data_IF_252489404687
#
_entry.id   IF_252489404687
#
_cell.length_a   1.000
_cell.length_b   1.000
_cell.length_c   1.000
_cell.angle_alpha   90.00
_cell.angle_beta   90.00
_cell.angle_gamma   90.00
#
_symmetry.space_group_name_H-M   'P 1'
#
loop_
_entity.id
_entity.type
_entity.pdbx_description
1 polymer ?
#
# COMPACT_ATOMS: atom_id res chain seq x y z
N UNK A 1 11.71 -9.87 -9.70
CA UNK A 1 13.42 -9.75 -10.67
C UNK A 1 13.31 -10.88 -11.72
N UNK A 2 13.75 -9.91 -13.10
CA UNK A 2 14.15 -10.60 -14.46
C UNK A 2 15.59 -11.88 -14.28
N UNK A 3 16.30 -11.58 -13.33
CA UNK A 3 17.47 -12.00 -13.01
C UNK A 3 18.35 -11.93 -14.22
N UNK A 4 18.05 -10.51 -14.28
CA UNK A 4 19.09 -9.56 -15.77
C UNK A 4 19.38 -8.11 -14.59
N UNK A 5 20.54 -8.08 -13.97
CA UNK A 5 20.75 -7.42 -13.44
C UNK A 5 21.13 -5.15 -13.48
N UNK A 6 21.37 -5.61 -15.38
CA UNK A 6 21.55 -4.34 -16.30
C UNK A 6 19.98 -4.30 -15.98
N UNK A 7 19.10 -4.85 -16.62
CA UNK A 7 17.65 -4.61 -16.76
C UNK A 7 16.72 -4.03 -14.98
N UNK A 8 17.22 -4.53 -14.17
CA UNK A 8 16.87 -4.38 -12.88
C UNK A 8 17.23 -2.98 -12.25
N UNK A 9 18.21 -2.58 -12.65
CA UNK A 9 18.90 -0.96 -12.93
C UNK A 9 18.21 -0.05 -13.19
N UNK A 10 18.21 -0.86 -14.83
CA UNK A 10 17.33 0.47 -15.51
C UNK A 10 15.89 0.69 -15.31
N UNK A 11 15.25 -0.69 -14.60
CA UNK A 11 14.04 -0.32 -14.20
C UNK A 11 13.51 0.55 -12.48
N UNK A 12 14.88 0.73 -12.20
CA UNK A 12 14.57 1.17 -10.67
C UNK A 12 15.25 2.64 -10.80
N UNK A 13 16.11 3.15 -12.17
CA UNK A 13 16.43 4.23 -12.56
C UNK A 13 14.92 5.08 -13.01
N UNK A 14 14.42 4.05 -14.12
CA UNK A 14 13.16 4.52 -14.36
C UNK A 14 12.01 5.13 -13.45
N UNK A 15 12.10 4.07 -12.34
CA UNK A 15 10.89 4.39 -11.42
C UNK A 15 11.32 5.68 -10.44
N UNK A 16 12.48 5.64 -9.99
CA UNK A 16 12.86 6.84 -9.37
C UNK A 16 13.08 8.32 -10.51
N UNK A 17 12.52 8.27 -11.55
CA UNK A 17 12.58 9.33 -12.49
C UNK A 17 11.30 9.43 -12.95
N UNK A 18 10.10 8.70 -12.41
CA UNK A 18 9.16 8.96 -13.09
C UNK A 18 8.29 9.86 -12.10
N UNK A 19 7.68 10.82 -12.52
CA UNK A 19 7.15 12.40 -11.87
C UNK A 19 5.79 11.67 -11.71
N UNK A 20 5.13 10.48 -12.47
CA UNK A 20 3.66 9.82 -12.41
C UNK A 20 4.21 8.99 -10.83
N UNK A 21 5.47 8.31 -10.72
CA UNK A 21 4.98 6.94 -9.61
C UNK A 21 5.80 8.22 -8.67
N UNK A 22 6.49 9.16 -8.37
CA UNK A 22 6.61 10.54 -7.04
C UNK A 22 5.56 10.98 -6.85
N UNK A 23 4.74 11.60 -7.87
CA UNK A 23 3.63 12.15 -7.20
C UNK A 23 2.40 11.31 -6.84
N UNK A 24 2.15 10.00 -7.12
CA UNK A 24 1.50 8.82 -6.34
C UNK A 24 2.07 8.61 -4.77
N UNK A 25 2.83 8.16 -4.79
CA UNK A 25 4.44 8.19 -3.72
C UNK A 25 4.04 9.59 -2.50
N UNK A 26 4.31 10.62 -3.63
CA UNK A 26 3.88 11.63 -2.10
C UNK A 26 2.53 11.94 -1.73
N UNK A 27 1.40 11.60 -2.61
CA UNK A 27 0.27 11.48 -1.72
C UNK A 27 0.22 10.82 -0.95
N UNK A 28 0.56 9.42 -0.79
CA UNK A 28 0.38 8.41 0.32
C UNK A 28 1.26 8.53 1.13
N UNK A 29 2.87 8.96 0.92
CA UNK A 29 3.94 9.74 2.43
C UNK A 29 2.85 10.59 3.00
N UNK A 30 2.14 11.99 2.44
CA UNK A 30 1.65 12.90 2.89
C UNK A 30 0.89 12.36 4.11
N UNK A 31 -0.55 11.22 3.61
CA UNK A 31 -1.69 10.84 4.33
C UNK A 31 -1.00 10.27 5.31
N UNK A 32 0.40 9.39 5.58
CA UNK A 32 0.43 8.57 6.63
C UNK A 32 1.02 9.50 7.40
N UNK A 33 1.60 10.45 7.00
CA UNK A 33 2.10 11.94 7.91
C UNK A 33 1.46 12.88 8.45
N UNK A 34 0.26 13.03 7.91
CA UNK A 34 -0.73 13.73 8.79
C UNK A 34 -1.72 12.96 9.28
N UNK A 35 -1.81 11.85 9.07
CA UNK A 35 -2.47 10.54 10.22
C UNK A 35 -1.90 10.62 11.43
N UNK A 36 -0.32 10.56 11.58
CA UNK A 36 0.37 9.78 12.61
C UNK A 36 0.51 11.50 13.34
N UNK A 37 0.41 12.63 12.59
CA UNK A 37 0.86 13.98 13.34
C UNK A 37 0.02 14.13 14.70
N UNK A 38 -1.32 14.14 14.97
CA UNK A 38 -2.05 13.79 16.06
C UNK A 38 -1.16 13.44 17.70
N UNK A 39 -0.64 12.23 17.22
CA UNK A 39 -0.53 11.29 18.08
C UNK A 39 1.24 11.11 18.64
N UNK A 40 2.01 11.58 17.42
CA UNK A 40 3.60 11.46 17.79
C UNK A 40 4.17 13.08 18.17
N UNK A 41 4.80 13.32 19.05
CA UNK A 41 5.66 14.42 19.99
C UNK A 41 6.97 14.82 19.30
N UNK A 42 7.11 13.68 17.86
CA UNK A 42 7.87 14.07 16.99
C UNK A 42 7.63 13.20 15.75
N UNK A 43 8.04 13.34 14.23
CA UNK A 43 7.68 12.51 13.54
C UNK A 43 8.76 12.87 12.56
N UNK A 44 9.42 12.43 11.74
CA UNK A 44 10.89 12.10 10.94
C UNK A 44 9.76 11.38 9.64
N UNK A 45 9.86 12.36 8.56
CA UNK A 45 9.74 12.01 7.32
C UNK A 45 10.65 12.09 6.10
N UNK A 46 11.42 11.31 5.90
CA UNK A 46 12.74 11.39 4.74
C UNK A 46 11.78 12.61 3.47
N UNK A 47 12.93 13.62 2.69
CA UNK A 47 12.22 14.26 1.68
C UNK A 47 12.31 13.04 0.44
N UNK A 48 13.22 12.40 0.40
CA UNK A 48 13.22 11.84 -1.03
C UNK A 48 12.98 9.92 -0.93
N UNK A 49 12.46 9.58 -1.34
CA UNK A 49 12.04 8.38 -1.62
C UNK A 49 13.25 6.91 -1.82
N UNK A 50 13.20 5.64 -1.01
CA UNK A 50 14.49 4.60 -1.79
C UNK A 50 13.07 3.80 -2.56
N UNK A 51 14.54 2.87 -3.54
CA UNK A 51 14.16 2.00 -4.29
C UNK A 51 13.74 0.42 -3.39
N UNK A 52 12.69 -0.09 -3.19
CA UNK A 52 12.46 -1.28 -2.71
C UNK A 52 12.61 -2.23 -3.78
N UNK A 53 13.03 -3.22 -3.51
CA UNK A 53 13.21 -4.64 -4.29
C UNK A 53 12.44 -5.67 -3.74
N UNK A 54 11.26 -6.06 -4.11
CA UNK A 54 10.39 -7.15 -3.77
C UNK A 54 11.24 -8.34 -5.02
N UNK A 55 10.26 -9.40 -4.23
CA UNK A 55 11.03 -10.54 -5.64
C UNK A 55 10.55 -10.29 -6.92
N UNK A 56 9.00 -9.17 -6.70
CA UNK A 56 8.58 -9.98 -8.72
C UNK A 56 8.20 -8.41 -8.71
N UNK A 57 8.48 -7.50 -8.44
CA UNK A 57 8.00 -5.65 -8.14
C UNK A 57 9.05 -5.14 -7.45
N UNK A 58 9.05 -3.89 -8.23
CA UNK A 58 10.26 -2.75 -7.35
C UNK A 58 9.23 -1.45 -6.92
N UNK A 59 9.36 -1.03 -6.01
CA UNK A 59 8.40 -0.16 -5.49
C UNK A 59 9.28 1.32 -4.98
N UNK A 60 8.62 2.50 -4.55
CA UNK A 60 9.42 3.50 -4.05
C UNK A 60 8.79 3.53 -2.67
N UNK A 61 9.58 3.53 -1.79
CA UNK A 61 9.26 3.74 -0.39
C UNK A 61 9.90 4.75 0.41
N UNK A 62 8.90 5.03 1.35
CA UNK A 62 9.70 5.88 2.76
C UNK A 62 9.33 5.61 3.85
N UNK A 63 10.71 5.32 5.06
CA UNK A 63 9.98 4.70 6.02
C UNK A 63 9.64 6.33 7.07
N UNK A 64 8.67 6.45 7.38
CA UNK A 64 7.88 7.47 8.19
C UNK A 64 7.85 6.75 9.79
N UNK A 65 9.17 7.88 10.66
CA UNK A 65 8.55 7.21 11.95
C UNK A 65 8.22 8.36 12.82
N UNK A 66 7.37 7.89 13.85
CA UNK A 66 6.96 8.73 15.02
C UNK A 66 7.07 8.15 16.32
N UNK A 67 7.62 9.74 17.12
CA UNK A 67 7.50 8.94 18.84
C UNK A 67 5.96 9.26 19.38
N UNK A 68 5.42 8.36 19.66
CA UNK A 68 4.68 8.58 20.14
C UNK A 68 4.36 9.45 21.65
N UNK A 69 3.24 10.22 22.06
CA UNK A 69 3.25 10.86 23.26
C UNK A 69 2.44 10.76 24.36
N UNK A 70 2.43 9.57 24.84
CA UNK A 70 1.89 8.38 25.74
C UNK A 70 1.51 9.64 26.87
N UNK A 71 2.19 10.63 27.30
CA UNK A 71 1.80 11.76 28.50
C UNK A 71 1.82 12.52 28.30
N UNK A 72 0.92 13.20 27.37
CA UNK A 72 -0.03 14.16 26.70
C UNK A 72 -1.60 13.48 25.85
N UNK A 73 -1.25 12.38 25.49
CA UNK A 73 -2.38 11.57 25.09
C UNK A 73 -1.84 10.26 24.55
N UNK A 74 -2.52 9.42 25.84
CA UNK A 74 -2.22 8.15 25.57
C UNK A 74 -3.40 7.78 24.48
N UNK A 75 -2.72 6.94 23.34
CA UNK A 75 -3.02 6.59 22.58
C UNK A 75 -2.50 4.86 22.13
N UNK A 76 -3.64 3.99 21.90
CA UNK A 76 -3.58 2.76 21.74
C UNK A 76 -3.30 2.56 20.15
N UNK A 77 -2.60 1.71 19.85
CA UNK A 77 -2.19 1.08 18.66
C UNK A 77 -3.59 0.99 18.13
N UNK A 78 -4.79 0.23 18.29
CA UNK A 78 -6.28 0.58 16.91
C UNK A 78 -6.23 1.96 16.96
N UNK A 79 -6.40 2.89 17.82
CA UNK A 79 -6.65 4.81 17.56
C UNK A 79 -5.86 5.02 16.51
N UNK A 80 -4.36 4.29 16.76
CA UNK A 80 -3.24 4.85 15.31
C UNK A 80 -3.62 3.94 13.89
N UNK A 81 -4.30 2.51 13.69
CA UNK A 81 -4.50 1.94 12.81
C UNK A 81 -5.76 2.58 12.18
N UNK A 82 -6.71 3.17 12.97
CA UNK A 82 -7.88 3.41 12.15
C UNK A 82 -7.78 4.82 11.86
N UNK A 83 -6.52 5.76 12.36
CA UNK A 83 -5.98 7.05 11.41
C UNK A 83 -5.22 6.65 10.10
N UNK A 84 -4.15 5.78 10.14
CA UNK A 84 -3.68 5.49 8.97
C UNK A 84 -4.43 4.63 7.94
N UNK A 85 -5.49 4.35 8.08
CA UNK A 85 -6.26 2.90 7.45
C UNK A 85 -7.64 3.34 6.92
N UNK A 86 -7.98 3.68 5.78
CA UNK A 86 -6.66 3.54 4.64
C UNK A 86 -6.41 4.79 4.34
N UNK A 87 -4.72 4.65 3.33
CA UNK A 87 -3.79 5.64 3.38
C UNK A 87 -4.38 5.95 1.89
N UNK A 88 -3.90 6.78 1.43
CA UNK A 88 -3.42 7.65 0.01
C UNK A 88 -3.52 6.10 -1.02
N UNK A 89 -2.78 5.67 -0.74
CA UNK A 89 -1.72 4.24 -1.30
C UNK A 89 -2.60 3.47 -1.44
N UNK A 90 -3.94 2.94 -1.15
CA UNK A 90 -5.02 2.00 -1.60
C UNK A 90 -6.07 2.33 -1.48
N UNK A 91 -6.91 3.96 -1.00
CA UNK A 91 -7.83 4.59 -1.42
C UNK A 91 -7.92 5.87 -2.71
N UNK A 92 -7.00 6.87 -1.72
CA UNK A 92 -6.58 8.42 -1.93
C UNK A 92 -6.53 9.21 -1.36
N UNK A 93 -6.82 10.65 -2.41
CA UNK A 93 -6.55 11.58 -1.68
C UNK A 93 -7.49 12.98 -2.26
N UNK A 94 -8.61 13.49 -1.35
CA UNK A 94 -9.07 13.14 -0.37
C UNK A 94 -9.08 11.75 -0.29
N UNK A 95 -9.33 11.48 1.16
CA UNK A 95 -9.69 9.73 1.42
C UNK A 95 -11.56 9.20 1.19
N UNK A 96 -12.65 10.59 1.95
CA UNK A 96 -13.80 10.18 1.90
C UNK A 96 -14.06 10.60 0.35
N UNK A 97 -14.12 11.37 -0.80
CA UNK A 97 -14.00 11.47 -2.05
C UNK A 97 -13.17 10.26 -2.93
N UNK A 98 -12.12 9.45 -2.53
CA UNK A 98 -11.64 8.64 -3.19
C UNK A 98 -12.55 7.41 -2.66
N UNK A 99 -12.67 7.19 -1.56
CA UNK A 99 -13.69 6.17 -1.40
C UNK A 99 -15.20 5.76 -1.82
N UNK A 100 -15.64 7.17 -2.11
CA UNK A 100 -16.77 7.31 -3.08
C UNK A 100 -16.60 6.83 -4.24
N UNK A 101 -15.18 7.37 -4.78
CA UNK A 101 -14.91 7.46 -6.20
C UNK A 101 -15.06 5.61 -6.79
N UNK A 102 -14.48 4.75 -5.27
CA UNK A 102 -14.11 3.43 -5.95
C UNK A 102 -15.57 2.47 -5.61
N UNK A 103 -16.03 3.20 -4.67
CA UNK A 103 -17.55 2.44 -4.39
C UNK A 103 -18.49 2.52 -5.74
N UNK A 104 -18.37 3.86 -6.60
CA UNK A 104 -19.20 3.71 -7.50
C UNK A 104 -18.72 3.18 -8.31
N UNK A 105 -17.01 3.31 -8.52
CA UNK A 105 -16.40 2.82 -10.22
C UNK A 105 -16.43 1.31 -10.30
N UNK A 106 -15.92 0.82 -8.76
CA UNK A 106 -15.96 -0.78 -9.01
C UNK A 106 -16.59 -1.98 -9.31
N UNK A 107 -17.76 -1.09 -8.64
CA UNK A 107 -19.20 -2.08 -8.89
C UNK A 107 -18.98 -3.27 -7.75
N UNK A 108 -18.06 -3.43 -6.71
CA UNK A 108 -17.49 -4.82 -6.24
C UNK A 108 -17.18 -4.85 -4.93
N UNK A 109 -17.47 -5.47 -3.88
CA UNK A 109 -16.95 -5.40 -2.27
C UNK A 109 -15.57 -5.83 -2.24
N UNK A 110 -14.54 -4.95 -1.73
CA UNK A 110 -12.86 -5.88 -1.91
C UNK A 110 -12.97 -6.46 -0.23
N UNK A 111 -13.57 -6.56 0.03
CA UNK A 111 -13.71 -7.46 1.68
C UNK A 111 -12.52 -6.97 2.33
N UNK A 112 -11.65 -8.09 2.47
CA UNK A 112 -10.31 -7.66 3.31
C UNK A 112 -9.49 -7.16 2.45
N UNK A 113 -9.44 -7.61 1.23
CA UNK A 113 -8.85 -6.82 0.92
C UNK A 113 -8.26 -5.20 0.30
N UNK A 114 -7.02 -4.82 0.31
CA UNK A 114 -6.25 -3.64 1.40
C UNK A 114 -6.96 -3.11 2.75
N UNK A 115 -7.27 -4.52 3.40
CA UNK A 115 -7.66 -4.18 4.70
C UNK A 115 -6.11 -3.80 5.85
N UNK A 116 -6.15 -3.65 7.29
CA UNK A 116 -4.92 -4.10 7.82
C UNK A 116 -5.07 -5.53 8.26
N UNK A 117 -3.55 -6.28 8.14
CA UNK A 117 -3.38 -7.49 8.61
C UNK A 117 -2.65 -7.41 9.41
N UNK A 118 -2.68 -8.00 10.19
CA UNK A 118 -0.83 -8.69 11.35
C UNK A 118 -1.48 -8.75 12.49
N UNK A 119 -0.63 -8.15 13.55
CA UNK A 119 -0.65 -8.54 15.29
C UNK A 119 -0.61 -7.81 15.79
N UNK A 120 -1.04 -7.68 17.77
CA UNK A 120 -1.49 -6.93 18.76
C UNK A 120 -0.87 -7.91 19.64
N UNK A 121 0.39 -7.41 20.95
CA UNK A 121 0.13 -8.63 22.22
C UNK A 121 -0.74 -7.73 23.15
N UNK A 122 -0.61 -8.03 24.24
CA UNK A 122 -0.91 -7.29 25.49
C UNK A 122 -0.84 -6.10 25.98
N UNK A 123 0.65 -6.27 25.91
CA UNK A 123 1.81 -4.35 25.75
C UNK A 123 1.22 -3.06 25.08
N UNK A 124 -0.01 -3.31 23.96
CA UNK A 124 -0.46 -2.60 22.78
C UNK A 124 0.98 -2.76 21.83
N UNK A 125 2.38 -3.38 21.57
CA UNK A 125 2.68 -3.67 20.80
C UNK A 125 2.38 -4.51 19.56
N UNK A 126 2.99 -4.12 18.54
CA UNK A 126 2.43 -4.93 16.92
C UNK A 126 2.68 -4.45 15.32
N UNK A 127 2.48 -5.01 14.74
CA UNK A 127 2.58 -4.96 13.45
C UNK A 127 1.10 -5.35 12.84
N UNK A 128 1.56 -4.03 11.79
CA UNK A 128 0.07 -4.02 10.80
C UNK A 128 0.56 -4.15 9.51
N UNK A 129 0.74 -4.66 8.64
CA UNK A 129 0.25 -4.58 7.11
C UNK A 129 -0.74 -4.60 6.70
N UNK A 130 -0.87 -3.79 4.62
CA UNK A 130 -1.97 -4.02 4.15
C UNK A 130 -1.91 -5.09 3.38
N UNK A 131 -3.29 -5.46 3.79
CA UNK A 131 -3.52 -7.02 3.13
C UNK A 131 -3.36 -6.73 0.62
N UNK A 132 -2.40 -6.97 0.82
CA UNK A 132 -2.24 -6.76 -1.17
C UNK A 132 -1.39 -7.87 -1.46
N UNK A 133 -1.76 -8.77 -2.34
CA UNK A 133 -0.71 -9.87 -3.11
C UNK A 133 -1.80 -10.75 -2.40
N UNK A 134 -3.00 -10.57 -2.10
CA UNK A 134 -3.78 -11.78 -1.57
C UNK A 134 -4.83 -12.26 -1.88
N UNK A 135 -5.28 -13.78 -1.63
CA UNK A 135 -6.59 -13.87 -2.10
C UNK A 135 -7.21 -14.42 -1.38
N UNK A 136 -9.08 -14.38 -1.28
CA UNK A 136 -9.80 -14.65 -0.34
C UNK A 136 -10.65 -15.94 -0.74
N UNK A 137 -10.11 -17.04 -0.19
CA UNK A 137 -11.05 -18.71 -0.85
C UNK A 137 -12.17 -18.34 0.03
N UNK A 138 -13.00 -19.22 -0.67
CA UNK A 138 -14.40 -19.54 -0.96
C UNK A 138 -14.55 -20.24 0.62
N UNK A 139 -16.02 -20.46 0.93
CA UNK A 139 -15.96 -21.43 2.26
C UNK A 139 -15.91 -22.78 2.20
N UNK A 140 -16.09 -23.05 0.89
CA UNK A 140 -15.74 -24.88 0.55
C UNK A 140 -14.30 -25.14 0.22
N UNK A 141 -13.98 -23.56 0.19
CA UNK A 141 -11.88 -23.64 -0.05
C UNK A 141 -11.94 -24.13 -1.80
N UNK A 142 -12.83 -24.37 -2.44
CA UNK A 142 -12.52 -25.35 -3.62
C UNK A 142 -12.30 -24.01 -5.14
N UNK A 143 -12.33 -22.86 -4.35
CA UNK A 143 -12.76 -21.18 -5.64
C UNK A 143 -11.29 -20.13 -4.76
N UNK A 144 -10.60 -19.26 -5.52
CA UNK A 144 -10.19 -18.16 -4.78
C UNK A 144 -10.16 -16.67 -5.42
N UNK A 145 -10.49 -15.86 -5.14
CA UNK A 145 -11.03 -14.62 -5.42
C UNK A 145 -9.29 -13.76 -5.40
N UNK A 146 -8.69 -13.54 -6.01
CA UNK A 146 -7.52 -12.55 -6.35
C UNK A 146 -8.03 -11.44 -6.39
N UNK A 147 -7.27 -10.25 -5.60
CA UNK A 147 -7.30 -8.84 -6.01
C UNK A 147 -6.25 -8.05 -6.21
N UNK A 148 -5.92 -7.26 -7.56
CA UNK A 148 -5.18 -6.39 -7.55
C UNK A 148 -5.39 -4.90 -7.97
N UNK A 149 -4.77 -4.08 -7.42
CA UNK A 149 -5.28 -2.35 -7.58
C UNK A 149 -4.01 -1.19 -7.93
N UNK A 150 -4.52 -0.26 -8.61
CA UNK A 150 -3.03 0.64 -9.14
C UNK A 150 -3.41 2.10 -8.61
N UNK A 151 -2.26 3.04 -8.16
CA UNK A 151 -2.98 4.34 -7.96
C UNK A 151 -3.15 4.77 -9.30
N UNK A 152 -4.16 5.93 -9.17
CA UNK A 152 -4.63 6.27 -10.60
C UNK A 152 -4.01 7.85 -10.30
N UNK A 153 -3.32 8.68 -11.29
CA UNK A 153 -3.22 10.14 -11.04
C UNK A 153 -3.48 10.89 -12.29
N UNK A 154 -3.43 11.95 -12.95
CA UNK A 154 -3.87 12.69 -14.09
C UNK A 154 -2.78 12.11 -15.18
N UNK A 155 -1.19 11.54 -14.87
CA UNK A 155 -0.48 11.33 -15.78
C UNK A 155 -0.83 9.80 -16.25
N UNK A 156 -1.69 9.16 -15.69
CA UNK A 156 -2.18 7.39 -15.87
C UNK A 156 -2.79 7.67 -17.18
N UNK A 157 -2.09 6.17 -17.90
CA UNK A 157 -2.45 5.46 -19.01
C UNK A 157 -3.04 4.52 -18.89
N UNK A 158 -4.52 4.29 -18.97
CA UNK A 158 -5.19 2.77 -18.67
C UNK A 158 -4.95 1.47 -18.94
N UNK A 159 -4.01 1.24 -20.23
CA UNK A 159 -3.40 -0.03 -20.45
C UNK A 159 -1.59 -0.25 -20.01
N UNK A 160 -1.63 0.77 -19.19
CA UNK A 160 -0.53 0.51 -18.23
C UNK A 160 -0.84 -0.03 -16.89
N UNK A 161 -1.99 0.58 -16.17
CA UNK A 161 -2.42 0.31 -15.26
C UNK A 161 -2.61 -1.08 -15.16
N UNK A 162 -3.62 -1.71 -16.47
CA UNK A 162 -4.20 -2.38 -16.53
C UNK A 162 -2.88 -3.99 -16.56
N UNK A 163 -2.08 -3.40 -17.35
CA UNK A 163 -0.38 -4.20 -17.23
C UNK A 163 -0.08 -4.36 -15.60
N UNK A 164 0.08 -3.14 -15.18
CA UNK A 164 0.65 -2.98 -13.84
C UNK A 164 0.08 -4.41 -12.64
N UNK A 165 -1.58 -3.87 -12.91
CA UNK A 165 -2.83 -4.77 -12.32
C UNK A 165 -2.52 -6.44 -12.25
N UNK A 166 -2.09 -6.57 -13.39
CA UNK A 166 -1.87 -8.43 -13.84
C UNK A 166 -0.55 -8.60 -13.31
N UNK A 167 0.72 -7.84 -13.23
CA UNK A 167 2.00 -7.85 -13.08
C UNK A 167 1.89 -8.05 -11.49
N UNK A 168 0.74 -7.39 -10.72
CA UNK A 168 0.38 -7.23 -9.45
C UNK A 168 0.26 -8.48 -8.62
N UNK A 169 -0.84 -8.74 -9.53
CA UNK A 169 -1.85 -10.66 -9.85
C UNK A 169 -0.74 -11.91 -10.06
N UNK A 170 0.43 -11.50 -10.26
CA UNK A 170 1.27 -12.84 -10.54
C UNK A 170 2.04 -13.93 -9.43
N UNK A 171 2.29 -13.00 -8.37
CA UNK A 171 3.06 -13.48 -7.35
C UNK A 171 1.50 -14.39 -6.71
N UNK A 172 0.29 -14.33 -6.34
CA UNK A 172 -0.46 -15.19 -6.32
C UNK A 172 -1.21 -16.34 -7.56
N UNK A 173 -0.96 -15.95 -8.95
CA UNK A 173 -1.30 -17.01 -9.96
C UNK A 173 0.25 -17.54 -10.02
N UNK A 174 1.36 -17.46 -9.54
CA UNK A 174 2.45 -18.31 -9.38
C UNK A 174 2.38 -19.27 -8.82
N UNK A 175 2.08 -19.03 -7.04
CA UNK A 175 1.62 -19.89 -5.86
C UNK A 175 0.30 -20.67 -5.92
N UNK A 176 -0.26 -20.26 -6.88
CA UNK A 176 -1.26 -21.33 -6.98
C UNK A 176 -1.22 -22.43 -8.61
N UNK A 177 -0.18 -22.18 -9.12
CA UNK A 177 -0.13 -22.78 -10.79
C UNK A 177 0.96 -23.73 -9.91
N UNK A 178 1.88 -23.70 -8.83
CA UNK A 178 2.83 -24.72 -8.09
C UNK A 178 2.13 -25.54 -7.30
N UNK A 179 0.98 -25.54 -7.31
CA UNK A 179 0.45 -26.69 -6.47
C UNK A 179 -0.39 -27.66 -7.19
#
# INVERSE_FOLDING_TARGET
MTGDEARDMALAASLAKSSKDLEEHEYAVRSVADALAPYCSSTNVPESPFVLHLANVMHLATDVTGVVNDSATPVDIFTVINSLHPSAAVCGTPTEVAKTVINELEGMNRSRYAGPVGWVDSRGDGEIGIALRCGLLSEDKRSIRLFAGCGIVAGSIPDEELAESQAKLSPMRTALETL
#
